data_IF_166414562483
#
_entry.id   IF_166414562483
#
_cell.length_a   1.000
_cell.length_b   1.000
_cell.length_c   1.000
_cell.angle_alpha   90.00
_cell.angle_beta   90.00
_cell.angle_gamma   90.00
#
_symmetry.space_group_name_H-M   'P 1'
#
loop_
_entity.id
_entity.type
_entity.pdbx_description
1 polymer ?
#
# COMPACT_ATOMS: atom_id res chain seq x y z
N UNK A 1 2.38 -37.91 33.27
CA UNK A 1 1.46 -36.65 32.79
C UNK A 1 2.68 -36.11 31.52
N UNK A 2 1.94 -35.75 29.98
CA UNK A 2 2.23 -36.09 28.87
C UNK A 2 3.86 -34.90 29.09
N UNK A 3 4.68 -35.52 28.32
CA UNK A 3 5.91 -35.16 28.10
C UNK A 3 6.06 -34.29 26.51
N UNK A 4 4.91 -32.79 26.36
CA UNK A 4 5.12 -32.05 25.44
C UNK A 4 6.40 -32.08 24.62
N UNK A 5 6.17 -32.36 23.21
CA UNK A 5 7.01 -31.98 22.44
C UNK A 5 8.13 -30.54 22.66
N UNK A 6 9.44 -31.05 23.30
CA UNK A 6 10.62 -30.07 23.03
C UNK A 6 11.11 -30.15 21.54
N UNK A 7 10.36 -29.07 20.65
CA UNK A 7 11.36 -29.04 19.49
C UNK A 7 12.04 -28.64 19.57
N UNK A 8 13.11 -29.40 19.35
CA UNK A 8 14.79 -29.72 19.23
C UNK A 8 14.88 -29.01 17.86
N UNK A 9 14.70 -27.21 18.33
CA UNK A 9 15.06 -26.35 17.22
C UNK A 9 16.79 -25.96 16.87
N UNK A 10 17.80 -26.61 17.54
CA UNK A 10 19.01 -26.57 17.70
C UNK A 10 19.58 -27.60 16.15
N UNK A 11 18.75 -28.44 15.94
CA UNK A 11 19.43 -29.15 14.90
C UNK A 11 19.24 -28.52 13.44
N UNK A 12 18.59 -27.62 13.09
CA UNK A 12 18.37 -26.32 12.41
C UNK A 12 19.86 -25.48 12.09
N UNK A 13 20.20 -25.55 13.34
CA UNK A 13 21.55 -24.18 13.61
C UNK A 13 22.80 -25.11 13.80
N UNK A 14 22.79 -26.53 13.78
CA UNK A 14 24.16 -27.47 14.26
C UNK A 14 24.84 -28.00 12.39
N UNK A 15 24.02 -27.83 11.77
CA UNK A 15 24.33 -28.19 10.31
C UNK A 15 24.74 -26.70 9.62
N UNK A 16 25.94 -26.39 10.27
CA UNK A 16 26.82 -25.20 9.73
C UNK A 16 28.19 -25.73 9.11
N UNK A 17 27.99 -26.40 8.48
CA UNK A 17 29.12 -27.46 7.78
C UNK A 17 30.07 -26.15 6.90
N UNK A 18 31.12 -25.81 6.95
CA UNK A 18 31.72 -24.32 6.42
C UNK A 18 30.95 -24.02 4.88
N UNK A 19 29.39 -23.21 4.61
CA UNK A 19 29.11 -23.04 3.20
C UNK A 19 29.70 -22.10 2.59
N UNK A 20 30.80 -22.72 1.51
CA UNK A 20 31.66 -21.39 0.73
C UNK A 20 30.46 -20.69 0.63
N UNK A 21 30.45 -19.09 0.13
CA UNK A 21 30.06 -18.08 -0.42
C UNK A 21 29.63 -18.53 -1.61
N UNK A 22 28.46 -18.69 -2.47
CA UNK A 22 27.97 -18.63 -3.55
C UNK A 22 28.30 -17.44 -3.80
N UNK A 23 28.94 -18.09 -5.31
CA UNK A 23 29.78 -16.45 -6.47
C UNK A 23 28.17 -15.96 -7.62
N UNK A 24 26.80 -17.01 -7.30
CA UNK A 24 26.20 -16.67 -8.16
C UNK A 24 25.14 -15.60 -7.59
N UNK A 25 24.80 -14.41 -7.80
CA UNK A 25 23.81 -13.37 -7.68
C UNK A 25 22.41 -14.21 -7.19
N UNK A 26 22.08 -14.76 -8.32
CA UNK A 26 20.53 -15.46 -8.13
C UNK A 26 20.60 -16.32 -6.44
N UNK A 27 21.40 -17.09 -6.29
CA UNK A 27 21.77 -17.97 -5.18
C UNK A 27 21.72 -17.15 -4.35
N UNK A 28 22.62 -16.34 -4.22
CA UNK A 28 22.60 -15.03 -3.18
C UNK A 28 21.69 -14.22 -2.57
N UNK A 29 20.93 -13.78 -3.64
CA UNK A 29 19.64 -13.47 -3.54
C UNK A 29 18.91 -14.13 -2.72
N UNK A 30 18.53 -15.62 -3.30
CA UNK A 30 17.56 -16.19 -2.67
C UNK A 30 18.06 -16.19 -0.88
N UNK A 31 19.11 -16.72 -0.65
CA UNK A 31 19.69 -16.86 0.46
C UNK A 31 19.95 -15.79 1.17
N UNK A 32 19.91 -14.51 0.93
CA UNK A 32 20.05 -13.39 1.75
C UNK A 32 18.07 -13.12 2.29
N UNK A 33 17.24 -13.22 0.90
CA UNK A 33 16.11 -13.23 1.54
C UNK A 33 15.41 -14.29 2.72
N UNK A 34 15.88 -15.57 2.72
CA UNK A 34 15.87 -16.68 3.50
C UNK A 34 16.09 -16.20 5.04
N UNK A 35 17.52 -15.62 4.87
CA UNK A 35 18.15 -15.31 6.14
C UNK A 35 17.21 -13.87 6.83
N UNK A 36 17.15 -12.78 5.61
CA UNK A 36 15.88 -11.84 6.28
C UNK A 36 14.84 -12.06 7.03
N UNK A 37 13.97 -12.93 6.24
CA UNK A 37 12.25 -14.31 6.77
C UNK A 37 12.92 -14.73 8.11
N UNK A 38 13.80 -15.36 8.07
CA UNK A 38 14.58 -16.07 9.77
C UNK A 38 14.45 -15.11 10.60
N UNK A 39 15.20 -13.75 10.50
CA UNK A 39 15.24 -12.87 11.23
C UNK A 39 13.85 -12.04 11.09
N UNK A 40 13.25 -11.69 10.89
CA UNK A 40 11.49 -11.16 10.92
C UNK A 40 10.98 -12.38 11.64
N UNK A 41 11.11 -13.79 11.73
CA UNK A 41 10.36 -14.40 12.63
C UNK A 41 11.34 -14.68 14.10
N UNK A 42 12.22 -14.47 14.08
CA UNK A 42 12.69 -14.66 15.39
C UNK A 42 12.44 -13.48 16.20
N UNK A 43 12.27 -11.79 15.26
CA UNK A 43 11.86 -10.73 16.38
C UNK A 43 10.69 -11.22 17.15
N UNK A 44 9.53 -11.95 16.31
CA UNK A 44 8.47 -11.99 17.23
C UNK A 44 8.67 -13.71 18.14
N UNK A 45 8.97 -14.59 17.62
CA UNK A 45 9.60 -15.93 18.32
C UNK A 45 9.97 -15.29 19.60
N UNK A 46 11.18 -14.64 19.93
CA UNK A 46 11.90 -14.06 20.99
C UNK A 46 10.70 -13.35 21.98
N UNK A 47 10.47 -11.97 21.09
CA UNK A 47 9.21 -10.96 22.09
C UNK A 47 7.85 -12.30 22.46
N UNK A 48 7.55 -13.88 21.86
CA UNK A 48 6.30 -14.30 22.83
C UNK A 48 7.00 -14.93 23.79
N UNK A 49 8.06 -15.42 23.41
CA UNK A 49 9.10 -16.07 24.84
C UNK A 49 9.19 -14.96 26.00
N UNK A 50 9.75 -13.92 25.38
CA UNK A 50 10.01 -13.08 26.34
C UNK A 50 8.61 -12.56 27.54
N UNK A 51 7.51 -12.26 26.74
CA UNK A 51 6.31 -12.20 27.05
C UNK A 51 5.91 -13.18 28.16
N UNK A 52 5.76 -14.42 27.62
CA UNK A 52 5.84 -15.89 28.41
C UNK A 52 6.45 -16.09 29.69
N UNK A 53 7.85 -15.76 29.61
CA UNK A 53 8.28 -15.53 31.03
C UNK A 53 8.13 -13.97 31.96
N UNK A 54 7.60 -13.45 31.49
CA UNK A 54 7.37 -12.07 32.17
C UNK A 54 6.07 -12.29 32.87
N UNK A 55 5.15 -13.37 32.26
CA UNK A 55 3.97 -13.46 32.72
C UNK A 55 3.56 -14.66 33.67
N UNK A 56 4.67 -15.71 33.26
CA UNK A 56 4.23 -16.84 34.07
C UNK A 56 5.11 -17.74 34.99
N UNK A 57 6.89 -16.75 35.04
CA UNK A 57 7.82 -17.83 35.31
C UNK A 57 8.43 -17.14 36.35
N UNK A 58 8.72 -15.61 36.62
CA UNK A 58 9.76 -15.08 37.27
C UNK A 58 8.64 -14.35 38.26
N UNK A 59 9.10 -14.66 39.69
CA UNK A 59 8.86 -13.10 40.53
C UNK A 59 9.13 -11.94 40.25
N UNK A 60 8.20 -10.91 41.09
CA UNK A 60 8.10 -9.47 40.94
C UNK A 60 9.33 -9.05 40.78
N UNK A 61 10.19 -8.35 39.67
CA UNK A 61 11.73 -8.00 39.79
C UNK A 61 12.27 -8.56 39.34
N UNK A 62 12.35 -10.06 39.05
CA UNK A 62 13.10 -10.93 38.91
C UNK A 62 13.48 -10.62 36.89
N UNK A 63 12.98 -10.57 36.48
CA UNK A 63 12.78 -10.43 34.74
C UNK A 63 13.83 -9.37 34.31
N UNK A 64 13.83 -8.41 34.57
CA UNK A 64 15.38 -7.72 34.75
C UNK A 64 16.66 -8.23 35.16
N UNK A 65 16.83 -8.92 35.69
CA UNK A 65 18.07 -9.74 36.63
C UNK A 65 18.68 -11.08 35.16
N UNK A 66 17.19 -11.78 34.97
CA UNK A 66 17.06 -12.70 33.86
C UNK A 66 17.85 -12.62 32.94
N UNK A 67 16.60 -11.12 32.12
CA UNK A 67 17.34 -10.67 30.70
C UNK A 67 18.78 -10.66 30.57
N UNK A 68 19.64 -9.27 31.57
CA UNK A 68 20.53 -9.47 31.51
C UNK A 68 21.64 -10.23 32.08
N UNK A 69 21.73 -11.21 33.00
CA UNK A 69 22.30 -12.02 33.13
C UNK A 69 22.30 -13.59 32.47
N UNK A 70 21.32 -13.94 31.99
CA UNK A 70 21.19 -15.13 31.44
C UNK A 70 20.65 -14.89 29.57
N UNK A 71 20.29 -13.84 29.40
CA UNK A 71 19.93 -13.57 27.62
C UNK A 71 20.85 -12.30 27.31
N UNK A 72 21.46 -11.95 28.18
CA UNK A 72 22.25 -10.65 27.55
C UNK A 72 21.64 -9.72 26.78
N UNK A 73 20.40 -9.65 26.68
CA UNK A 73 19.22 -8.45 26.22
C UNK A 73 19.12 -7.02 26.77
N UNK A 74 19.32 -6.21 25.98
CA UNK A 74 18.93 -5.17 26.50
C UNK A 74 17.61 -4.63 26.79
N UNK A 75 16.91 -4.22 28.36
CA UNK A 75 15.46 -4.31 28.34
C UNK A 75 14.67 -3.60 27.71
N UNK A 76 14.81 -3.04 27.28
CA UNK A 76 14.09 -1.42 26.18
C UNK A 76 14.03 -2.29 24.90
N UNK A 77 15.14 -3.38 24.35
CA UNK A 77 14.77 -3.87 23.12
C UNK A 77 13.75 -5.43 23.21
N UNK A 78 14.27 -5.89 24.74
CA UNK A 78 13.05 -6.78 24.77
C UNK A 78 12.14 -6.19 24.91
N UNK A 79 11.48 -5.61 25.54
CA UNK A 79 10.56 -5.00 25.77
C UNK A 79 9.79 -4.59 24.19
N UNK A 80 10.32 -4.31 23.41
CA UNK A 80 9.99 -3.74 22.34
C UNK A 80 9.23 -4.66 21.08
N UNK A 81 10.28 -6.20 21.52
CA UNK A 81 10.55 -7.26 20.80
C UNK A 81 8.48 -7.93 21.25
N UNK A 82 8.31 -7.79 22.58
CA UNK A 82 7.39 -8.02 23.25
C UNK A 82 6.05 -7.39 22.63
N UNK A 83 6.35 -6.16 22.53
CA UNK A 83 5.30 -5.31 22.07
C UNK A 83 4.86 -5.43 20.67
N UNK A 84 6.04 -5.71 19.59
CA UNK A 84 5.66 -6.18 18.65
C UNK A 84 5.01 -7.68 18.37
N UNK A 85 5.70 -8.55 19.01
CA UNK A 85 4.92 -9.91 19.05
C UNK A 85 3.27 -9.75 20.03
N UNK A 86 3.39 -8.89 20.34
CA UNK A 86 1.88 -8.70 20.94
C UNK A 86 0.93 -7.82 20.26
N UNK A 87 1.39 -7.12 19.78
CA UNK A 87 0.30 -5.69 19.13
C UNK A 87 0.09 -6.21 17.18
N UNK A 88 1.53 -6.76 16.43
CA UNK A 88 1.21 -7.19 14.98
C UNK A 88 0.96 -8.67 15.04
N UNK A 89 0.02 -8.87 13.75
CA UNK A 89 -0.14 -10.14 13.21
C UNK A 89 0.88 -10.53 12.81
N UNK A 90 1.22 -12.30 12.87
CA UNK A 90 2.24 -13.32 12.42
C UNK A 90 2.31 -12.60 10.91
N UNK A 91 1.84 -12.32 9.73
CA UNK A 91 1.65 -11.59 8.92
C UNK A 91 2.81 -10.72 8.87
N UNK A 92 3.37 -10.12 9.60
CA UNK A 92 4.44 -9.24 9.40
C UNK A 92 5.81 -9.84 10.05
N UNK A 93 5.54 -11.13 10.45
CA UNK A 93 6.96 -12.26 10.42
C UNK A 93 7.95 -12.51 8.83
N UNK A 94 6.82 -12.17 8.04
CA UNK A 94 7.41 -12.77 6.74
C UNK A 94 7.48 -11.75 6.18
N UNK A 95 7.62 -10.42 6.47
CA UNK A 95 8.02 -9.27 6.03
C UNK A 95 9.52 -8.94 6.35
N UNK A 96 10.73 -8.35 5.53
CA UNK A 96 11.64 -8.17 5.31
C UNK A 96 11.80 -6.78 6.37
N UNK A 97 11.12 -6.12 7.08
CA UNK A 97 11.26 -4.90 7.98
C UNK A 97 11.78 -5.56 9.04
N UNK A 98 12.99 -4.39 9.46
CA UNK A 98 14.03 -4.43 10.32
C UNK A 98 13.02 -4.20 11.66
N UNK A 99 13.33 -4.60 12.95
CA UNK A 99 12.84 -4.47 14.42
C UNK A 99 12.55 -3.22 14.58
N UNK A 100 13.13 -2.37 14.51
CA UNK A 100 12.40 -0.61 14.60
C UNK A 100 11.01 -0.05 13.82
N UNK A 101 11.35 -0.87 12.47
CA UNK A 101 10.29 -0.24 11.65
C UNK A 101 8.83 -0.76 12.23
N UNK A 102 9.02 -2.14 12.45
CA UNK A 102 7.84 -3.21 13.61
C UNK A 102 7.81 -2.62 14.42
N UNK A 103 8.80 -1.68 15.39
CA UNK A 103 8.34 -1.17 16.39
C UNK A 103 7.54 -0.16 16.29
N UNK A 104 7.90 1.09 15.63
CA UNK A 104 6.70 2.04 15.19
C UNK A 104 5.44 1.39 14.59
N UNK A 105 5.37 0.31 13.79
CA UNK A 105 3.73 0.30 13.21
C UNK A 105 2.60 -0.46 14.44
N UNK A 106 3.95 -1.14 15.47
CA UNK A 106 3.31 -1.81 16.50
C UNK A 106 2.99 -1.12 17.47
N UNK A 107 3.32 0.90 17.16
CA UNK A 107 2.98 1.70 18.07
C UNK A 107 2.57 2.52 17.71
N UNK A 108 1.69 2.48 16.43
CA UNK A 108 0.35 2.55 15.88
C UNK A 108 -0.93 2.94 16.43
N UNK A 109 -1.91 3.44 15.89
CA UNK A 109 -3.14 3.39 16.42
C UNK A 109 -3.45 1.73 15.81
N UNK A 110 -3.92 0.95 16.02
CA UNK A 110 -4.47 -0.65 15.17
C UNK A 110 -5.10 0.15 13.67
N UNK A 111 -5.76 0.94 13.56
CA UNK A 111 -6.54 0.85 12.22
C UNK A 111 -5.53 1.72 10.89
N UNK A 112 -4.39 2.17 11.38
CA UNK A 112 -3.78 3.06 10.82
C UNK A 112 -1.99 1.89 10.78
N UNK A 113 -2.43 1.16 10.72
CA UNK A 113 -1.20 0.21 10.45
C UNK A 113 -0.97 -0.60 9.07
N UNK A 114 -2.13 -0.36 8.77
CA UNK A 114 -2.37 -1.24 7.06
C UNK A 114 -3.21 0.12 6.25
N UNK A 115 -3.31 1.13 6.66
CA UNK A 115 -4.65 2.15 6.26
C UNK A 115 -2.53 3.30 5.01
N UNK A 116 -3.38 3.09 3.75
CA UNK A 116 -1.82 4.39 3.12
C UNK A 116 -1.85 5.38 3.82
N UNK A 117 -0.98 6.04 3.93
CA UNK A 117 -0.66 7.25 4.58
C UNK A 117 -0.07 8.38 3.49
N UNK A 118 -0.80 9.68 3.66
CA UNK A 118 0.52 10.92 2.85
C UNK A 118 1.41 11.25 3.42
N UNK A 119 2.56 11.29 2.96
CA UNK A 119 4.10 11.42 3.47
C UNK A 119 3.98 13.04 2.84
N UNK A 120 4.98 13.26 3.77
CA UNK A 120 5.00 15.03 3.44
C UNK A 120 5.93 15.49 1.87
N UNK A 121 6.91 14.15 1.51
CA UNK A 121 6.98 14.16 0.15
C UNK A 121 6.03 14.30 -1.19
N UNK A 122 4.62 14.22 -0.65
CA UNK A 122 4.00 13.92 -1.68
C UNK A 122 3.31 12.30 -1.63
N UNK A 123 3.68 11.68 -1.53
CA UNK A 123 3.50 9.95 -1.96
C UNK A 123 3.29 9.16 -0.99
N UNK A 124 1.83 8.87 -1.23
CA UNK A 124 0.97 7.56 -0.27
C UNK A 124 1.76 6.50 0.02
N UNK A 125 2.06 5.86 0.81
CA UNK A 125 2.51 4.62 0.72
C UNK A 125 1.75 3.83 1.90
N UNK A 126 2.03 2.72 2.28
CA UNK A 126 1.90 1.94 3.73
C UNK A 126 2.36 1.73 4.52
N UNK A 127 2.26 1.61 5.84
CA UNK A 127 3.34 1.69 7.06
C UNK A 127 4.26 0.55 6.33
N UNK A 128 4.44 -0.62 6.15
CA UNK A 128 4.95 -1.77 5.94
C UNK A 128 6.36 -1.18 4.71
N UNK A 129 5.55 -0.14 4.28
CA UNK A 129 6.58 0.27 2.86
C UNK A 129 7.60 1.60 3.53
N UNK A 130 7.48 1.69 4.84
CA UNK A 130 7.63 3.30 5.11
C UNK A 130 9.07 3.23 5.45
N UNK A 131 9.60 4.04 5.56
CA UNK A 131 10.63 3.83 6.38
C UNK A 131 11.03 4.25 8.10
N UNK A 132 11.91 4.05 8.87
CA UNK A 132 11.36 4.36 10.08
C UNK A 132 11.59 5.91 10.22
N UNK A 133 11.92 6.85 9.47
CA UNK A 133 11.75 8.52 9.78
C UNK A 133 10.06 8.75 9.22
N UNK A 134 9.67 8.22 8.20
CA UNK A 134 8.16 8.09 7.61
C UNK A 134 7.29 7.83 8.98
N UNK A 135 7.70 6.63 9.32
CA UNK A 135 6.71 6.14 10.36
C UNK A 135 6.89 6.58 11.73
N UNK A 136 7.35 7.62 12.10
CA UNK A 136 7.45 8.75 13.17
C UNK A 136 7.05 10.19 12.77
N UNK A 137 7.41 10.26 11.65
CA UNK A 137 6.42 11.62 11.37
C UNK A 137 5.05 11.19 11.40
N UNK A 138 4.78 10.37 10.42
CA UNK A 138 3.30 9.84 10.25
C UNK A 138 2.80 9.56 11.91
N UNK A 139 3.23 9.01 12.53
CA UNK A 139 2.87 9.32 14.11
C UNK A 139 2.67 9.93 14.64
N UNK A 140 3.50 11.29 14.65
CA UNK A 140 3.27 12.59 15.05
C UNK A 140 2.31 13.56 14.81
N UNK A 141 2.14 13.05 13.33
CA UNK A 141 1.13 13.98 12.84
C UNK A 141 -0.63 13.19 13.17
N UNK A 142 -0.57 12.02 13.25
CA UNK A 142 -1.92 11.29 13.97
C UNK A 142 -2.36 11.65 15.15
N UNK A 143 -1.02 11.60 16.43
CA UNK A 143 -1.26 12.30 17.30
C UNK A 143 -1.46 13.34 17.18
N UNK A 144 -1.45 14.40 16.62
CA UNK A 144 -1.75 16.00 16.92
C UNK A 144 -3.19 16.14 16.10
N UNK A 145 -3.60 15.50 14.80
CA UNK A 145 -4.67 15.27 14.52
C UNK A 145 -5.69 14.62 15.34
N UNK A 146 -5.53 13.62 16.47
CA UNK A 146 -6.36 12.78 17.31
C UNK A 146 -6.30 13.88 18.54
N UNK A 147 -5.11 14.32 19.14
CA UNK A 147 -5.96 15.70 20.32
C UNK A 147 -6.35 17.18 19.88
N UNK A 148 -6.01 17.54 18.61
CA UNK A 148 -7.00 18.47 18.15
C UNK A 148 -8.15 18.09 18.09
N UNK A 149 -9.22 16.58 17.61
CA UNK A 149 -10.30 16.33 17.60
C UNK A 149 -10.71 16.02 18.63
N UNK A 150 -9.82 15.77 19.49
CA UNK A 150 -10.23 15.67 21.11
C UNK A 150 -10.27 16.82 21.76
N UNK A 151 -9.59 17.49 21.68
CA UNK A 151 -9.84 19.12 21.74
C UNK A 151 -11.09 20.03 21.55
N UNK A 152 -11.51 19.69 20.26
CA UNK A 152 -12.72 20.24 19.34
C UNK A 152 -14.00 19.67 19.94
N UNK A 153 -13.77 18.31 20.05
CA UNK A 153 -15.16 17.45 21.13
C UNK A 153 -15.15 18.26 22.70
N UNK A 154 -14.36 18.25 23.34
CA UNK A 154 -14.32 19.00 24.26
C UNK A 154 -15.48 20.65 23.85
N UNK A 155 -14.97 21.16 23.25
CA UNK A 155 -15.27 22.43 23.29
C UNK A 155 -16.95 22.12 22.81
N UNK A 156 -17.15 21.92 21.86
CA UNK A 156 -18.58 21.04 21.77
C UNK A 156 -18.73 21.06 22.55
N UNK A 157 -18.71 19.67 23.39
CA UNK A 157 -19.60 19.17 24.64
C UNK A 157 -19.66 20.70 25.70
N UNK A 158 -18.49 21.27 25.71
CA UNK A 158 -19.23 22.67 26.52
C UNK A 158 -19.92 23.68 26.10
N UNK A 159 -20.05 23.85 24.81
CA UNK A 159 -21.10 24.58 23.95
C UNK A 159 -22.63 24.10 23.94
N UNK A 160 -22.55 23.02 23.82
CA UNK A 160 -24.27 22.12 24.15
C UNK A 160 -24.52 22.25 25.71
N UNK A 161 -23.21 21.83 26.68
CA UNK A 161 -24.11 22.28 27.81
C UNK A 161 -23.90 23.87 28.40
N UNK A 162 -23.75 24.58 27.68
CA UNK A 162 -23.78 26.16 27.81
C UNK A 162 -25.07 26.95 27.24
N UNK A 163 -25.42 26.07 26.33
CA UNK A 163 -26.64 25.99 25.26
C UNK A 163 -27.50 25.54 26.05
N UNK A 164 -27.54 24.36 26.63
CA UNK A 164 -28.63 23.86 27.56
C UNK A 164 -28.81 24.39 28.73
N UNK A 165 -28.33 25.27 29.21
CA UNK A 165 -28.29 26.08 30.29
C UNK A 165 -28.81 27.70 30.35
N UNK A 166 -28.29 27.91 29.16
CA UNK A 166 -29.22 29.26 28.57
C UNK A 166 -30.69 28.78 28.32
N UNK A 167 -31.26 27.60 27.64
CA UNK A 167 -32.45 27.84 27.19
C UNK A 167 -33.09 27.23 28.25
N UNK A 168 -32.86 26.44 29.41
CA UNK A 168 -33.48 26.35 30.44
C UNK A 168 -33.77 27.88 31.57
N UNK A 169 -32.93 28.79 31.33
CA UNK A 169 -32.70 29.83 32.00
C UNK A 169 -34.13 30.71 31.24
N UNK A 170 -34.01 30.85 30.25
CA UNK A 170 -34.87 31.21 29.13
C UNK A 170 -36.84 30.56 29.18
N UNK A 171 -36.39 29.22 29.48
CA UNK A 171 -38.24 28.30 30.19
C UNK A 171 -38.35 29.05 31.69
N UNK A 172 -37.15 29.17 32.09
CA UNK A 172 -37.61 29.92 33.42
C UNK A 172 -38.38 31.19 33.47
N UNK A 173 -37.48 32.20 32.74
CA UNK A 173 -37.82 33.41 32.89
C UNK A 173 -39.35 33.43 32.08
N UNK A 174 -39.94 32.35 31.18
CA UNK A 174 -41.08 32.55 30.75
C UNK A 174 -42.58 31.38 31.30
N UNK A 175 -41.80 30.85 32.04
CA UNK A 175 -42.32 30.31 33.22
C UNK A 175 -42.63 31.21 34.76
N UNK A 176 -42.35 32.14 34.82
CA UNK A 176 -42.03 32.81 36.10
C UNK A 176 -43.48 33.65 35.86
N UNK A 177 -44.80 33.39 36.58
CA UNK A 177 -45.88 34.06 36.75
C UNK A 177 -45.77 35.72 36.87
N UNK A 178 -45.92 36.78 36.41
CA UNK A 178 -45.79 37.82 37.59
C UNK A 178 -46.69 38.07 38.67
N UNK A 179 -45.94 38.23 39.89
CA UNK A 179 -46.16 38.14 41.18
C UNK A 179 -46.25 39.80 41.41
N UNK A 180 -47.48 40.55 40.86
CA UNK A 180 -48.14 41.54 40.64
C UNK A 180 -48.91 41.81 42.29
N UNK A 181 -47.81 42.28 43.24
CA UNK A 181 -48.34 43.54 44.27
C UNK A 181 -48.72 44.81 43.41
N UNK A 182 -49.51 44.94 43.10
CA UNK A 182 -50.01 46.47 43.03
C UNK A 182 -49.51 47.82 43.83
N UNK A 183 -48.29 48.26 42.94
CA UNK A 183 -48.26 49.59 43.25
C UNK A 183 -48.11 50.17 42.10
N UNK A 184 -49.02 50.70 41.19
CA UNK A 184 -48.22 51.38 39.77
C UNK A 184 -47.49 52.78 40.18
N UNK A 185 -45.94 52.30 39.23
CA UNK A 185 -45.45 53.35 39.35
C UNK A 185 -44.68 52.52 38.00
N UNK A 186 -45.36 53.03 36.65
CA UNK A 186 -44.24 52.74 35.46
C UNK A 186 -43.22 53.05 35.36
N UNK A 187 -42.24 52.03 35.39
CA UNK A 187 -40.59 53.15 35.55
C UNK A 187 -40.34 53.13 34.04
N UNK A 188 -40.17 54.66 33.95
CA UNK A 188 -39.59 55.60 33.28
C UNK A 188 -39.30 54.87 31.72
N UNK A 189 -38.65 53.31 32.07
CA UNK A 189 -37.97 52.92 30.62
C UNK A 189 -38.70 51.90 30.38
N UNK A 190 -39.55 51.47 30.67
CA UNK A 190 -40.59 49.99 30.10
C UNK A 190 -40.73 50.11 29.29
N UNK A 191 -41.31 51.20 28.35
CA UNK A 191 -41.60 51.31 26.75
C UNK A 191 -40.14 50.98 25.89
N UNK A 192 -38.88 51.58 26.48
CA UNK A 192 -37.68 51.84 26.07
C UNK A 192 -36.93 50.08 26.16
N UNK A 193 -37.15 49.48 27.18
CA UNK A 193 -36.68 48.18 27.34
C UNK A 193 -38.09 46.78 26.50
N UNK A 194 -38.97 47.39 26.38
CA UNK A 194 -39.83 46.81 25.43
C UNK A 194 -39.63 46.47 24.20
N UNK A 195 -39.01 47.85 23.67
CA UNK A 195 -38.50 48.35 22.25
C UNK A 195 -37.31 47.15 21.95
N UNK A 196 -36.38 47.58 22.70
CA UNK A 196 -34.96 46.66 23.00
C UNK A 196 -35.47 45.22 23.29
N UNK A 197 -36.19 44.60 23.65
CA UNK A 197 -36.28 43.38 23.48
C UNK A 197 -36.73 42.75 22.21
N UNK A 198 -37.79 43.56 21.75
CA UNK A 198 -38.50 43.18 20.08
C UNK A 198 -37.34 43.35 19.15
N UNK A 199 -36.17 44.92 19.13
CA UNK A 199 -35.22 44.77 18.41
C UNK A 199 -33.81 43.16 18.45
N UNK A 200 -33.99 43.05 19.29
CA UNK A 200 -33.05 42.30 19.84
C UNK A 200 -33.65 40.77 19.24
N UNK A 201 -35.42 40.58 19.19
CA UNK A 201 -35.32 39.67 18.95
C UNK A 201 -35.33 39.66 16.82
N UNK A 202 -35.64 40.64 16.57
CA UNK A 202 -35.47 40.76 15.19
C UNK A 202 -34.18 40.91 14.71
N UNK A 203 -33.18 41.14 15.10
CA UNK A 203 -31.84 40.42 14.88
C UNK A 203 -31.66 39.54 15.34
N UNK A 204 -32.07 38.34 16.37
CA UNK A 204 -31.82 37.07 16.76
C UNK A 204 -32.15 36.14 15.19
N UNK A 205 -33.40 36.87 14.76
CA UNK A 205 -33.83 35.72 13.64
C UNK A 205 -33.61 36.42 12.61
N UNK A 206 -32.34 37.45 12.23
CA UNK A 206 -31.70 37.86 10.71
C UNK A 206 -30.56 37.08 11.07
N UNK A 207 -29.85 36.91 11.97
CA UNK A 207 -28.50 36.13 12.56
C UNK A 207 -28.65 34.75 12.55
N UNK A 208 -29.92 33.89 12.14
CA UNK A 208 -30.36 32.82 12.17
C UNK A 208 -30.29 32.34 10.86
N UNK A 209 -31.23 33.29 10.23
CA UNK A 209 -31.83 33.52 8.50
C UNK A 209 -30.50 33.10 7.81
N UNK A 210 -29.06 34.53 8.49
CA UNK A 210 -27.84 34.16 7.75
C UNK A 210 -27.08 33.07 7.94
N UNK A 211 -27.11 31.97 9.29
CA UNK A 211 -26.20 31.26 9.54
C UNK A 211 -27.00 29.74 8.87
N UNK A 212 -28.09 29.79 8.50
CA UNK A 212 -28.66 28.99 7.63
C UNK A 212 -28.47 29.24 5.83
N UNK A 213 -28.34 30.03 5.68
CA UNK A 213 -27.98 30.24 4.09
C UNK A 213 -26.30 30.13 3.88
N UNK A 214 -25.48 30.56 5.23
CA UNK A 214 -24.19 29.94 5.66
C UNK A 214 -24.28 28.46 5.16
N UNK A 215 -24.66 27.38 5.78
CA UNK A 215 -24.82 26.24 6.21
C UNK A 215 -25.05 25.75 4.19
N UNK A 216 -26.02 26.57 3.66
CA UNK A 216 -26.60 25.99 2.45
C UNK A 216 -25.25 26.04 1.53
N UNK A 217 -25.01 27.28 1.59
CA UNK A 217 -23.90 27.54 0.92
C UNK A 217 -22.45 26.44 0.45
N UNK A 218 -22.29 26.15 2.44
CA UNK A 218 -21.18 25.39 2.30
C UNK A 218 -21.73 24.03 1.86
N UNK A 219 -22.45 23.26 2.35
CA UNK A 219 -23.64 22.25 1.75
C UNK A 219 -22.95 22.12 0.08
N UNK A 220 -23.86 23.31 -0.65
CA UNK A 220 -23.49 23.36 -1.75
C UNK A 220 -22.16 22.97 -2.89
N UNK A 221 -21.26 23.61 -1.71
CA UNK A 221 -20.13 24.06 -2.48
C UNK A 221 -19.09 22.57 -1.81
N UNK A 222 -19.11 22.00 -1.32
CA UNK A 222 -19.05 20.79 -0.34
C UNK A 222 -19.08 19.47 -1.55
N UNK A 223 -20.46 19.91 -1.97
CA UNK A 223 -21.05 18.58 -3.06
C UNK A 223 -20.34 18.68 -4.51
N UNK A 224 -19.77 20.29 -4.83
CA UNK A 224 -19.17 20.28 -5.54
C UNK A 224 -17.69 19.66 -6.09
N UNK A 225 -17.42 19.84 -4.45
CA UNK A 225 -15.89 19.18 -4.69
C UNK A 225 -16.30 17.93 -4.48
N UNK A 226 -16.74 17.14 -4.14
CA UNK A 226 -16.83 15.90 -4.05
C UNK A 226 -17.02 15.23 -5.78
N UNK A 227 -17.97 15.97 -6.32
CA UNK A 227 -17.95 15.80 -7.46
C UNK A 227 -16.88 15.89 -8.24
N UNK A 228 -16.03 16.93 -7.97
CA UNK A 228 -14.49 17.47 -9.07
C UNK A 228 -13.75 16.23 -8.61
N UNK A 229 -13.75 15.64 -7.35
CA UNK A 229 -13.05 14.50 -6.73
C UNK A 229 -13.11 13.10 -7.31
N UNK A 230 -14.70 13.01 -7.53
CA UNK A 230 -15.04 11.75 -8.52
C UNK A 230 -14.49 12.17 -9.52
N UNK A 231 -14.73 13.13 -10.23
CA UNK A 231 -14.32 12.73 -12.02
C UNK A 231 -12.59 13.14 -12.32
N UNK A 232 -12.04 13.61 -11.33
CA UNK A 232 -10.74 12.95 -11.53
C UNK A 232 -10.26 12.02 -11.04
N UNK A 233 -10.60 11.21 -10.29
CA UNK A 233 -10.83 9.72 -10.01
C UNK A 233 -10.96 9.32 -11.19
N UNK A 234 -11.98 8.95 -11.97
CA UNK A 234 -12.50 8.80 -12.78
C UNK A 234 -11.40 9.09 -14.73
N UNK A 235 -10.97 10.25 -14.63
CA UNK A 235 -10.18 10.84 -15.47
C UNK A 235 -8.37 9.91 -14.85
N UNK A 236 -8.47 9.50 -13.93
CA UNK A 236 -6.97 8.80 -13.47
C UNK A 236 -7.32 7.33 -14.02
N UNK A 237 -8.51 6.67 -13.64
CA UNK A 237 -8.68 5.41 -14.34
C UNK A 237 -8.51 4.76 -15.54
N UNK A 238 -9.50 6.17 -16.56
CA UNK A 238 -9.46 6.30 -17.77
C UNK A 238 -7.61 6.42 -18.50
N UNK A 239 -7.07 7.18 -17.61
CA UNK A 239 -5.38 7.18 -18.21
C UNK A 239 -4.86 6.36 -17.93
N UNK A 240 -4.59 5.36 -16.73
CA UNK A 240 -4.44 4.34 -16.58
C UNK A 240 -4.42 3.13 -17.79
N UNK A 241 -6.09 3.13 -18.06
CA UNK A 241 -6.69 1.86 -18.87
C UNK A 241 -6.12 2.48 -20.58
N UNK A 242 -5.76 3.77 -20.66
CA UNK A 242 -5.05 4.26 -21.92
C UNK A 242 -3.70 3.91 -21.96
N UNK A 243 -2.95 3.71 -21.36
CA UNK A 243 -1.46 3.50 -20.56
C UNK A 243 -1.51 2.07 -21.24
N UNK A 244 -2.12 1.63 -20.51
CA UNK A 244 -2.45 -0.17 -20.89
C UNK A 244 -3.15 -0.67 -22.00
N UNK A 245 -4.08 0.01 -22.76
CA UNK A 245 -4.02 -0.66 -24.07
C UNK A 245 -2.78 0.12 -25.57
N UNK A 246 -2.17 1.08 -24.63
CA UNK A 246 -1.06 1.43 -25.26
C UNK A 246 0.02 0.54 -25.62
N UNK A 247 0.52 -0.16 -24.26
CA UNK A 247 1.37 -1.14 -24.45
C UNK A 247 1.19 -2.67 -24.75
N UNK A 248 -0.14 -2.86 -25.01
CA UNK A 248 -1.17 -3.82 -26.07
C UNK A 248 -0.73 -3.46 -27.06
N UNK A 249 -1.34 -2.21 -27.81
CA UNK A 249 -1.04 -1.44 -29.06
C UNK A 249 0.46 -1.76 -29.35
N UNK A 250 1.49 -1.41 -29.08
CA UNK A 250 2.51 -1.79 -29.15
C UNK A 250 2.90 -3.39 -29.17
N UNK A 251 2.88 -4.22 -28.48
CA UNK A 251 2.75 -5.65 -28.64
C UNK A 251 2.05 -5.75 -29.82
N UNK A 252 0.72 -5.96 -29.79
CA UNK A 252 0.39 -5.99 -31.18
C UNK A 252 1.12 -5.69 -32.57
N UNK A 253 1.60 -4.53 -32.58
CA UNK A 253 2.39 -3.72 -33.31
C UNK A 253 3.70 -5.07 -33.73
N UNK A 254 4.78 -5.26 -32.47
CA UNK A 254 5.75 -6.07 -32.96
C UNK A 254 5.43 -7.43 -33.27
N UNK A 255 4.27 -7.88 -33.10
CA UNK A 255 3.78 -9.52 -33.26
C UNK A 255 3.15 -9.65 -34.65
N UNK A 256 2.49 -8.36 -35.35
CA UNK A 256 2.49 -8.16 -36.82
C UNK A 256 3.55 -7.24 -37.56
N UNK A 257 4.57 -7.42 -37.15
CA UNK A 257 6.11 -7.35 -37.61
C UNK A 257 6.76 -8.39 -37.94
N UNK A 258 6.40 -9.26 -36.80
CA UNK A 258 6.88 -10.65 -36.46
C UNK A 258 6.53 -11.79 -37.56
N UNK A 259 4.69 -11.41 -37.63
CA UNK A 259 4.06 -11.94 -38.88
C UNK A 259 4.35 -12.13 -40.09
N UNK A 260 4.65 -10.73 -40.75
CA UNK A 260 5.13 -10.16 -41.82
C UNK A 260 6.46 -10.63 -42.02
N UNK A 261 7.72 -11.21 -41.48
CA UNK A 261 8.87 -11.95 -41.98
C UNK A 261 8.55 -13.41 -41.71
N UNK A 262 7.48 -14.26 -40.98
CA UNK A 262 6.98 -15.44 -40.71
C UNK A 262 6.71 -15.50 -42.21
N UNK A 263 5.75 -14.52 -43.18
CA UNK A 263 5.07 -14.73 -44.48
C UNK A 263 6.11 -14.66 -45.20
N UNK A 264 7.31 -13.78 -45.07
CA UNK A 264 8.45 -13.50 -46.29
C UNK A 264 9.22 -15.35 -46.07
N UNK A 265 9.14 -15.97 -45.40
CA UNK A 265 9.92 -16.46 -45.11
C UNK A 265 8.85 -18.00 -45.70
N UNK A 266 7.77 -17.64 -45.57
CA UNK A 266 6.83 -19.03 -46.16
C UNK A 266 6.43 -18.81 -47.75
N UNK A 267 7.13 -17.37 -48.50
CA UNK A 267 7.18 -17.15 -49.49
C UNK A 267 8.26 -17.88 -50.17
N UNK A 268 9.55 -17.86 -49.66
CA UNK A 268 10.71 -18.20 -49.81
C UNK A 268 11.12 -19.60 -50.32
N UNK A 269 9.90 -20.42 -48.87
CA UNK A 269 9.73 -22.13 -48.88
C UNK A 269 9.11 -22.27 -50.17
N UNK A 270 8.05 -22.25 -50.07
CA UNK A 270 7.33 -21.88 -51.21
C UNK A 270 7.82 -22.06 -53.07
N UNK A 271 8.91 -20.95 -53.12
CA UNK A 271 9.82 -20.62 -54.13
C UNK A 271 10.77 -21.59 -54.29
N UNK A 272 11.06 -22.56 -53.12
CA UNK A 272 12.17 -23.34 -53.57
C UNK A 272 11.83 -24.98 -53.20
N UNK A 273 10.08 -25.20 -53.15
CA UNK A 273 9.69 -26.37 -53.32
C UNK A 273 9.15 -26.63 -54.89
N UNK A 274 8.61 -25.21 -55.06
CA UNK A 274 8.54 -24.98 -56.53
C UNK A 274 9.72 -25.28 -57.74
N UNK A 275 10.62 -24.45 -57.24
CA UNK A 275 12.33 -24.96 -58.05
C UNK A 275 12.73 -26.91 -57.66
N UNK A 276 12.73 -27.02 -56.14
CA UNK A 276 12.17 -28.45 -55.97
C UNK A 276 11.31 -29.20 -57.40
N UNK A 277 10.02 -29.20 -57.31
CA UNK A 277 9.26 -29.69 -58.16
C UNK A 277 9.92 -29.63 -59.54
N UNK A 278 10.52 -28.68 -59.76
CA UNK A 278 11.07 -28.75 -61.63
C UNK A 278 11.63 -29.55 -61.30
N UNK A 279 13.24 -29.49 -60.16
CA UNK A 279 14.26 -30.38 -60.60
C UNK A 279 13.78 -32.01 -60.73
N UNK A 280 13.05 -32.35 -59.68
CA UNK A 280 12.29 -33.26 -59.49
C UNK A 280 11.94 -33.89 -60.98
N UNK A 281 11.11 -33.10 -61.49
CA UNK A 281 10.43 -33.42 -62.89
C UNK A 281 11.41 -33.91 -63.72
N UNK A 282 13.03 -33.31 -64.11
CA UNK A 282 13.66 -33.19 -64.69
C UNK A 282 14.33 -34.74 -64.28
N UNK A 283 14.10 -34.88 -63.19
CA UNK A 283 14.34 -36.16 -63.06
C UNK A 283 14.20 -37.41 -63.46
N UNK A 284 12.57 -37.38 -63.86
CA UNK A 284 11.76 -38.55 -64.90
C UNK A 284 12.59 -38.18 -66.29
N UNK A 285 13.25 -39.73 -66.02
CA UNK A 285 13.21 -40.69 -66.71
C UNK A 285 13.94 -39.81 -68.45
N UNK A 286 15.12 -39.56 -68.53
CA UNK A 286 15.79 -40.67 -69.74
C UNK A 286 17.49 -40.75 -70.00
N UNK A 287 17.57 -39.69 -69.16
CA UNK A 287 19.24 -39.27 -69.37
C UNK A 287 19.94 -39.33 -67.59
N UNK A 288 20.64 -40.14 -67.20
CA UNK A 288 21.67 -40.20 -66.02
C UNK A 288 22.57 -39.15 -66.17
N UNK A 289 21.86 -37.92 -65.15
CA UNK A 289 22.97 -36.40 -65.47
C UNK A 289 24.47 -37.04 -64.42
N UNK A 290 25.51 -36.61 -64.91
CA UNK A 290 26.95 -36.66 -63.94
C UNK A 290 26.28 -36.19 -62.52
N UNK A 291 26.74 -37.29 -62.26
CA UNK A 291 26.02 -37.06 -60.33
C UNK A 291 27.02 -35.90 -59.57
N UNK A 292 28.17 -35.50 -60.35
CA UNK A 292 28.56 -34.38 -59.92
C UNK A 292 27.96 -32.97 -59.95
N UNK A 293 27.28 -33.06 -60.93
CA UNK A 293 26.32 -31.49 -61.23
C UNK A 293 25.18 -32.00 -60.04
N UNK A 294 24.80 -32.49 -59.77
CA UNK A 294 23.02 -33.06 -59.32
C UNK A 294 23.77 -32.95 -57.54
N UNK A 295 24.93 -33.15 -57.20
CA UNK A 295 25.56 -33.34 -55.90
C UNK A 295 25.91 -31.76 -56.09
N UNK A 296 26.67 -30.99 -56.32
CA UNK A 296 26.85 -29.77 -56.75
C UNK A 296 25.60 -28.85 -56.77
N UNK A 297 24.69 -28.90 -56.83
CA UNK A 297 23.54 -28.27 -57.23
C UNK A 297 22.44 -28.85 -55.87
N UNK A 298 22.94 -29.55 -55.11
CA UNK A 298 22.16 -30.29 -54.04
C UNK A 298 22.81 -29.57 -52.90
N UNK A 299 24.62 -29.38 -53.30
CA UNK A 299 25.09 -28.89 -52.15
C UNK A 299 25.43 -27.46 -51.81
N UNK A 300 25.05 -26.70 -52.69
CA UNK A 300 25.18 -24.80 -53.33
C UNK A 300 23.74 -24.98 -52.52
N UNK A 301 22.46 -25.55 -52.49
CA UNK A 301 21.19 -25.54 -52.23
C UNK A 301 21.44 -25.75 -50.50
N UNK A 302 21.73 -26.89 -50.00
CA UNK A 302 22.47 -26.85 -48.69
C UNK A 302 22.94 -26.02 -48.07
N UNK A 303 23.66 -25.40 -48.36
CA UNK A 303 24.55 -23.94 -48.12
C UNK A 303 23.71 -23.05 -47.85
N UNK A 304 22.84 -22.60 -49.16
CA UNK A 304 21.78 -21.85 -48.89
C UNK A 304 21.02 -22.22 -47.99
N UNK A 305 20.20 -22.97 -47.81
CA UNK A 305 20.12 -23.31 -46.69
C UNK A 305 20.57 -22.80 -45.16
N UNK A 306 21.66 -23.17 -44.78
CA UNK A 306 22.33 -23.28 -44.03
C UNK A 306 22.52 -21.71 -43.39
N UNK A 307 22.83 -20.49 -44.44
CA UNK A 307 23.57 -19.06 -44.49
C UNK A 307 21.66 -18.48 -44.00
N UNK A 308 20.57 -18.79 -44.82
CA UNK A 308 19.69 -18.65 -44.40
C UNK A 308 18.82 -18.64 -42.57
N UNK A 309 19.47 -19.94 -42.37
CA UNK A 309 19.09 -20.51 -40.91
C UNK A 309 19.79 -19.57 -40.37
N UNK A 310 21.02 -18.98 -40.56
CA UNK A 310 22.04 -18.79 -39.48
C UNK A 310 21.51 -17.40 -39.70
N UNK A 311 21.36 -16.22 -40.58
CA UNK A 311 20.26 -15.00 -40.76
C UNK A 311 19.45 -14.93 -39.36
N UNK A 312 18.88 -15.88 -39.62
CA UNK A 312 17.24 -16.24 -38.50
C UNK A 312 17.49 -16.58 -37.76
N UNK A 313 18.84 -17.08 -36.68
CA UNK A 313 19.12 -17.37 -35.65
C UNK A 313 19.49 -15.92 -35.56
N UNK A 314 20.49 -15.29 -35.83
CA UNK A 314 21.18 -13.85 -35.40
C UNK A 314 19.99 -13.28 -35.34
N UNK A 315 19.18 -12.85 -36.26
CA UNK A 315 17.71 -12.27 -36.06
C UNK A 315 17.01 -12.16 -34.77
N UNK A 316 16.93 -13.59 -34.88
CA UNK A 316 15.92 -13.70 -33.54
C UNK A 316 17.05 -13.84 -31.87
N UNK A 317 18.27 -13.79 -31.82
CA UNK A 317 19.08 -13.90 -31.03
C UNK A 317 19.12 -12.25 -30.59
N UNK A 318 19.32 -11.28 -31.19
CA UNK A 318 19.49 -10.08 -31.31
C UNK A 318 17.64 -9.27 -31.67
N UNK A 319 16.71 -9.34 -30.63
CA UNK A 319 15.94 -8.42 -32.07
C UNK A 319 16.01 -7.07 -31.23
N UNK A 320 17.44 -6.17 -30.68
CA UNK A 320 17.67 -4.82 -30.33
C UNK A 320 18.68 -4.57 -31.44
N UNK A 321 18.91 -3.69 -32.69
CA UNK A 321 19.11 -3.15 -33.33
C UNK A 321 18.15 -1.86 -33.95
N UNK A 322 18.55 -0.56 -33.02
CA UNK A 322 17.71 0.84 -33.48
C UNK A 322 18.02 0.71 -34.51
#
# INVERSE_FOLDING_TARGET
>A
MENAGRRDITSQAEETSAVELSHNLTTVTTEIKAYQSIGGQAIFEIGRRLKWVKENDLAHGEYMKWLKESVNMNPTTAQRFVKIASELPNRYSSTDLGWKALYEIATMPPEERDNPQQLDSGETKKPDEMTVRELRETKRKLAAAYSENMANQTLLTQADKKAQKLQAQVTKLQQRDPDIKQVEVEPADYQDTKADLKAANEKIADLQKLVDDAVDDHNHRLAYELELEKAKADQEEIKADLNDLEVKRQNMLKQNAQIREVQKMVKSINELLDNFAMLRNRLDTTMLPDESSLVQGLTEMADKLIENGQVLHDDLAHPYHV
#
